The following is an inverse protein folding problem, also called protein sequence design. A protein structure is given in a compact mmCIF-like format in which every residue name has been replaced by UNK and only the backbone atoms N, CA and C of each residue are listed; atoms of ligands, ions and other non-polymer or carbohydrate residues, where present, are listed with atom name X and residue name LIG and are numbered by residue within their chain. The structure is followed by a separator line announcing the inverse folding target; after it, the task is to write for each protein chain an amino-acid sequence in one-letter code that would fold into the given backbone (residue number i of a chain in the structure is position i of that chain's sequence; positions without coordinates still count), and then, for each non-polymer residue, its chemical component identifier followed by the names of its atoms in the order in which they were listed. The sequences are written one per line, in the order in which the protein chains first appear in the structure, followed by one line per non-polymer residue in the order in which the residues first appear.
data_IF_406487816668
#
_entry.id   IF_406487816668
#
_cell.length_a   1.000
_cell.length_b   1.000
_cell.length_c   1.000
_cell.angle_alpha   90.00
_cell.angle_beta   90.00
_cell.angle_gamma   90.00
#
_symmetry.space_group_name_H-M   'P 1'
#
loop_
_entity.id
_entity.type
_entity.pdbx_description
1 polymer ?
#
# COMPACT_ATOMS: atom_id res chain seq x y z
N UNK A 1 -12.03 -4.42 15.20
CA UNK A 1 -11.03 -4.62 13.86
C UNK A 1 -10.15 -3.14 14.30
N UNK A 2 -8.87 -3.38 13.93
CA UNK A 2 -8.25 -1.72 13.38
C UNK A 2 -8.82 -1.29 12.57
N UNK A 3 -9.07 -0.20 12.41
CA UNK A 3 -9.47 0.68 10.83
C UNK A 3 -8.25 0.90 10.06
N UNK A 4 -8.48 0.90 8.85
CA UNK A 4 -7.97 1.40 7.85
C UNK A 4 -5.99 2.30 8.30
N UNK A 5 -7.10 3.01 8.92
CA UNK A 5 -6.33 4.18 9.23
C UNK A 5 -5.20 3.50 10.55
N UNK A 6 -5.47 2.96 11.53
CA UNK A 6 -4.39 2.34 12.07
C UNK A 6 -3.20 1.39 11.13
N UNK A 7 -3.91 0.49 10.57
CA UNK A 7 -3.10 -0.50 10.37
C UNK A 7 -2.18 0.50 9.25
N UNK A 8 -3.11 1.34 8.54
CA UNK A 8 -1.35 1.94 7.55
C UNK A 8 -0.52 2.39 8.77
N UNK A 9 -1.08 3.43 9.84
CA UNK A 9 0.07 3.82 10.56
C UNK A 9 0.97 3.13 11.13
N UNK A 10 0.51 1.67 11.37
CA UNK A 10 1.57 1.11 12.20
C UNK A 10 2.32 0.00 11.29
N UNK A 11 2.05 0.28 9.45
CA UNK A 11 2.97 -0.86 8.60
C UNK A 11 3.80 0.08 7.82
N UNK A 12 3.13 1.73 7.58
CA UNK A 12 3.45 2.93 6.60
C UNK A 12 5.05 2.45 6.41
N UNK A 13 5.78 2.98 7.83
CA UNK A 13 7.58 2.80 7.87
C UNK A 13 8.54 1.27 7.38
N UNK A 14 7.49 1.00 7.19
CA UNK A 14 8.01 -0.41 6.64
C UNK A 14 7.64 -0.79 5.68
N UNK A 15 6.63 -0.52 5.26
CA UNK A 15 6.31 -0.49 3.56
C UNK A 15 7.15 0.61 3.07
N UNK A 16 7.31 1.82 3.37
CA UNK A 16 7.94 2.94 2.61
C UNK A 16 9.83 2.57 2.56
N UNK A 17 9.79 1.72 3.13
CA UNK A 17 11.26 1.37 3.16
C UNK A 17 11.35 -0.20 1.92
N UNK A 18 10.38 -0.53 1.64
CA UNK A 18 10.38 -1.71 0.27
C UNK A 18 10.69 -1.27 -0.94
N UNK A 19 11.30 -1.64 -1.58
CA UNK A 19 11.99 -1.26 -3.21
C UNK A 19 10.97 -1.42 -3.78
N UNK A 20 10.75 -0.04 -4.57
CA UNK A 20 10.03 0.22 -5.62
C UNK A 20 8.58 0.82 -4.91
N UNK A 21 8.25 0.90 -3.19
CA UNK A 21 7.17 1.28 -2.97
C UNK A 21 7.54 2.84 -3.00
N UNK A 22 6.02 4.15 -3.42
CA UNK A 22 6.48 4.99 -3.13
C UNK A 22 5.18 6.19 -2.28
N UNK A 23 4.38 5.34 -2.01
CA UNK A 23 3.07 5.83 -1.54
C UNK A 23 2.73 4.27 -0.68
N UNK A 24 2.06 4.69 0.44
CA UNK A 24 0.74 3.91 1.22
C UNK A 24 -0.66 4.90 1.75
N UNK A 25 -1.55 4.57 1.15
CA UNK A 25 -2.67 5.32 1.41
C UNK A 25 -4.23 4.37 1.57
N UNK A 26 -5.56 4.97 2.11
CA UNK A 26 -6.52 4.02 2.36
C UNK A 26 -7.37 4.89 1.21
N UNK A 27 -8.23 3.01 0.84
CA UNK A 27 -8.52 3.62 -0.16
C UNK A 27 -10.33 2.60 0.21
N UNK A 28 -10.93 2.65 -0.60
CA UNK A 28 -12.59 2.53 -0.48
C UNK A 28 -12.86 0.93 -1.61
N UNK A 29 -13.16 0.21 -1.42
CA UNK A 29 -13.22 -0.58 -2.83
C UNK A 29 -14.67 -1.96 -1.55
N UNK A 30 -15.77 -2.06 -2.41
CA UNK A 30 -16.87 -2.58 -2.50
C UNK A 30 -17.49 -2.54 -1.13
N UNK A 31 -17.57 -0.85 -0.65
CA UNK A 31 -17.75 -0.27 0.99
C UNK A 31 -17.13 -0.32 2.13
N UNK A 32 -15.97 -1.70 1.89
CA UNK A 32 -15.23 -1.81 2.75
C UNK A 32 -13.89 -0.66 2.17
N UNK A 33 -13.01 -0.28 3.67
CA UNK A 33 -11.82 0.26 3.78
C UNK A 33 -11.04 -0.27 2.89
N UNK A 34 -9.52 -0.44 2.57
CA UNK A 34 -8.96 -1.04 2.12
C UNK A 34 -7.80 -0.45 2.07
N UNK A 35 -6.04 -0.80 1.90
CA UNK A 35 -4.80 -0.39 2.18
C UNK A 35 -4.41 -0.06 0.78
N UNK A 36 -3.82 1.12 0.19
CA UNK A 36 -3.55 1.16 -0.80
C UNK A 36 -1.97 1.65 -1.15
N UNK A 37 -0.96 0.64 -1.83
CA UNK A 37 0.70 1.02 -1.92
C UNK A 37 0.30 0.77 -3.06
N UNK A 38 1.04 2.00 -3.11
CA UNK A 38 1.80 2.83 -4.50
C UNK A 38 2.74 2.42 -5.40
N UNK A 39 3.37 1.83 -5.93
CA UNK A 39 4.60 1.47 -6.76
C UNK A 39 5.23 2.38 -7.77
N UNK A 40 6.44 2.19 -8.03
CA UNK A 40 7.23 2.81 -8.71
C UNK A 40 6.50 2.72 -10.24
N UNK A 41 6.83 1.42 -10.19
CA UNK A 41 6.24 0.60 -11.77
C UNK A 41 5.72 -0.65 -11.61
N UNK A 42 5.25 -1.17 -12.68
CA UNK A 42 5.63 -2.49 -12.56
C UNK A 42 6.06 -3.31 -12.49
N UNK A 43 6.32 -4.07 -11.86
CA UNK A 43 7.68 -5.25 -11.37
C UNK A 43 7.31 -6.53 -10.82
N UNK A 44 6.90 -7.71 -11.32
CA UNK A 44 6.74 -8.79 -10.81
C UNK A 44 7.68 -9.40 -9.34
N UNK A 45 8.94 -8.86 -9.22
CA UNK A 45 9.57 -8.84 -7.63
C UNK A 45 8.74 -7.99 -7.41
N UNK A 46 8.57 -7.07 -6.93
CA UNK A 46 8.14 -6.42 -6.28
C UNK A 46 6.07 -6.51 -5.90
N UNK A 47 5.66 -6.96 -6.81
CA UNK A 47 4.39 -7.33 -6.32
C UNK A 47 4.85 -8.67 -5.61
N UNK A 48 5.52 -9.49 -6.13
CA UNK A 48 5.88 -10.72 -5.47
C UNK A 48 6.18 -10.47 -3.71
N UNK A 49 6.86 -9.36 -3.70
CA UNK A 49 7.18 -9.03 -2.04
C UNK A 49 6.54 -8.73 -1.13
N UNK A 50 5.48 -8.13 -1.62
CA UNK A 50 4.15 -7.10 -1.26
C UNK A 50 2.92 -7.82 -0.56
N UNK A 51 2.90 -7.59 0.47
CA UNK A 51 1.36 -8.42 1.25
C UNK A 51 0.26 -8.10 0.80
N UNK A 52 -0.54 -9.03 0.27
CA UNK A 52 -1.74 -8.72 -0.26
C UNK A 52 -3.04 -8.56 0.54
N UNK A 53 -2.68 -8.15 2.33
CA UNK A 53 -3.62 -8.12 3.66
C UNK A 53 -2.70 -7.40 4.30
N UNK A 54 -2.84 -6.64 5.12
CA UNK A 54 -2.69 -5.97 7.05
C UNK A 54 -3.30 -6.19 7.94
N UNK A 55 -3.40 -6.87 8.92
CA UNK A 55 -4.22 -6.61 9.71
C UNK A 55 -5.49 -7.05 9.53
N UNK A 56 -5.20 -7.80 8.33
CA UNK A 56 -6.47 -8.25 7.93
C UNK A 56 -7.43 -7.21 6.88
N UNK A 57 -6.70 -6.48 6.68
CA UNK A 57 -7.68 -5.00 5.58
C UNK A 57 -6.92 -5.47 4.40
N UNK A 58 -7.65 -5.76 3.37
CA UNK A 58 -7.01 -5.92 1.82
C UNK A 58 -6.30 -4.77 2.02
N UNK A 59 -5.38 -5.60 0.78
CA UNK A 59 -4.17 -4.14 -0.03
C UNK A 59 -4.52 -4.78 -1.69
N UNK A 60 -4.77 -3.66 -2.02
CA UNK A 60 -4.64 -3.13 -3.19
C UNK A 60 -3.02 -2.56 -3.59
N UNK A 61 -2.77 -3.02 -5.19
CA UNK A 61 -1.40 -2.36 -5.61
C UNK A 61 -1.69 -1.38 -6.41
N UNK A 62 -1.13 -0.34 -6.29
CA UNK A 62 -1.20 0.78 -7.61
C UNK A 62 -0.04 0.85 -8.48
N UNK A 63 -0.13 0.94 -9.20
CA UNK A 63 1.35 1.90 -10.24
C UNK A 63 1.33 2.83 -10.12
N UNK A 64 1.63 3.85 -9.78
CA UNK A 64 1.43 5.55 -9.30
C UNK A 64 2.44 6.23 -10.04
N UNK A 65 3.51 5.62 -10.63
CA UNK A 65 4.66 5.93 -10.94
C UNK A 65 5.97 7.16 -10.05
N UNK A 66 6.59 7.87 -10.28
CA UNK A 66 7.43 8.38 -9.03
C UNK A 66 6.68 9.70 -8.47
N UNK A 67 6.60 9.60 -7.16
CA UNK A 67 5.96 11.27 -6.45
C UNK A 67 6.99 12.19 -6.63
N UNK A 68 7.01 13.43 -6.82
CA UNK A 68 7.84 14.54 -6.66
C UNK A 68 6.95 15.07 -5.84
N UNK A 69 7.53 15.96 -4.82
CA UNK A 69 7.38 17.19 -4.18
C UNK A 69 7.24 18.50 -5.06
N UNK A 70 6.33 18.99 -5.43
CA UNK A 70 6.35 20.62 -5.79
C UNK A 70 6.56 21.56 -5.16
#
# INVERSE_FOLDING_TARGET
MASAAEVKRRHESRLMKMRGVVGVGIGQKDGKEIIRIYVEKESPRILADLPQALDSVPVEIVVAGTFKAL
#
